data_IF_259958817239
#
_entry.id   IF_259958817239
#
_cell.length_a   1.000
_cell.length_b   1.000
_cell.length_c   1.000
_cell.angle_alpha   90.00
_cell.angle_beta   90.00
_cell.angle_gamma   90.00
#
_symmetry.space_group_name_H-M   'P 1'
#
loop_
_entity.id
_entity.type
_entity.pdbx_description
1 polymer ?
#
# COMPACT_ATOMS: atom_id res chain seq x y z
N UNK A 1 -20.73 -6.92 12.42
CA UNK A 1 -21.73 -6.35 14.31
C UNK A 1 -21.10 -4.96 14.12
N UNK A 2 -21.35 -4.02 13.99
CA UNK A 2 -20.87 -2.38 14.48
C UNK A 2 -21.50 -2.21 15.87
N UNK A 3 -20.40 -1.86 16.88
CA UNK A 3 -20.64 -1.41 18.31
C UNK A 3 -20.24 -0.22 18.61
N UNK A 4 -20.88 0.97 19.29
CA UNK A 4 -20.36 1.56 19.42
C UNK A 4 -20.26 2.28 21.23
N UNK A 5 -19.42 2.90 21.39
CA UNK A 5 -19.49 3.40 23.14
C UNK A 5 -18.66 4.57 23.17
N UNK A 6 -19.27 5.59 24.01
CA UNK A 6 -19.34 6.90 23.95
C UNK A 6 -18.83 7.24 25.39
N UNK A 7 -17.89 8.03 25.69
CA UNK A 7 -17.08 8.04 26.93
C UNK A 7 -17.01 8.94 27.41
N UNK A 8 -16.93 9.85 27.99
CA UNK A 8 -16.47 11.70 28.55
C UNK A 8 -15.29 11.55 29.74
N UNK A 9 -14.28 11.55 29.30
CA UNK A 9 -12.85 10.82 30.13
C UNK A 9 -12.46 11.89 31.51
N UNK A 10 -12.63 13.26 31.18
CA UNK A 10 -12.63 14.40 32.12
C UNK A 10 -13.58 15.35 31.92
N UNK A 11 -14.62 15.38 32.43
CA UNK A 11 -16.04 16.44 32.80
C UNK A 11 -15.58 17.69 33.33
N UNK A 12 -14.10 18.29 34.19
CA UNK A 12 -13.50 18.88 34.42
C UNK A 12 -13.09 20.28 33.61
N UNK A 13 -12.83 19.29 32.75
CA UNK A 13 -12.00 20.38 31.32
C UNK A 13 -13.46 21.59 30.78
N UNK A 14 -13.00 22.19 30.50
CA UNK A 14 -14.09 23.35 29.44
C UNK A 14 -13.73 23.87 28.36
N UNK A 15 -13.75 23.73 27.32
CA UNK A 15 -15.17 22.62 26.76
C UNK A 15 -14.24 21.13 27.42
N UNK A 16 -14.81 20.51 27.61
CA UNK A 16 -14.73 18.73 27.80
C UNK A 16 -14.41 18.03 26.69
N UNK A 17 -13.60 17.08 26.50
CA UNK A 17 -13.47 16.20 25.27
C UNK A 17 -14.16 15.09 25.37
N UNK A 18 -14.98 15.11 24.53
CA UNK A 18 -15.56 13.52 23.95
C UNK A 18 -14.62 12.59 23.27
N UNK A 19 -15.09 11.73 23.93
CA UNK A 19 -14.32 10.14 23.17
C UNK A 19 -15.50 9.19 22.94
N UNK A 20 -15.41 8.88 21.36
CA UNK A 20 -16.10 7.78 20.96
C UNK A 20 -15.46 6.43 20.50
N UNK A 21 -15.39 5.78 20.89
CA UNK A 21 -14.66 3.95 20.83
C UNK A 21 -15.48 3.48 19.81
N UNK A 22 -15.21 2.96 18.82
CA UNK A 22 -16.20 2.89 17.97
C UNK A 22 -15.27 1.36 16.98
N UNK A 23 -16.34 0.34 17.15
CA UNK A 23 -16.10 -0.82 16.23
C UNK A 23 -16.56 -1.20 15.18
N UNK A 24 -16.41 -1.13 13.92
CA UNK A 24 -16.40 -1.74 12.62
C UNK A 24 -15.82 -2.89 12.11
N UNK A 25 -17.03 -4.00 11.42
CA UNK A 25 -16.36 -5.09 11.00
C UNK A 25 -17.28 -5.18 9.62
N UNK A 26 -16.76 -5.55 8.11
CA UNK A 26 -17.55 -5.41 6.98
C UNK A 26 -16.43 -5.58 6.24
N UNK A 27 -17.06 -5.88 4.89
CA UNK A 27 -16.39 -6.04 3.91
C UNK A 27 -15.31 -4.31 3.19
N UNK A 28 -14.32 -4.14 2.65
CA UNK A 28 -13.76 -3.52 2.24
C UNK A 28 -14.24 -2.24 1.28
N UNK A 29 -14.94 -2.88 0.64
CA UNK A 29 -15.83 -1.55 0.25
C UNK A 29 -17.01 -0.98 0.78
N UNK A 30 -17.00 -1.44 1.87
CA UNK A 30 -18.40 -1.00 2.78
C UNK A 30 -17.56 0.23 4.03
N UNK A 31 -16.57 -0.05 4.46
CA UNK A 31 -15.69 0.45 5.33
C UNK A 31 -15.11 1.12 5.02
N UNK A 32 -14.40 1.29 3.50
CA UNK A 32 -13.35 2.56 3.18
C UNK A 32 -14.09 3.94 3.17
N UNK A 33 -15.56 3.42 2.68
CA UNK A 33 -16.43 4.72 2.72
C UNK A 33 -16.50 5.74 4.10
N UNK A 34 -16.77 5.02 4.77
CA UNK A 34 -16.59 5.34 6.09
C UNK A 34 -14.74 6.41 6.53
N UNK A 35 -14.07 5.82 6.09
CA UNK A 35 -12.65 5.99 6.52
C UNK A 35 -12.86 7.58 6.01
N UNK A 36 -12.96 7.52 4.42
CA UNK A 36 -13.21 8.81 3.59
C UNK A 36 -13.34 10.06 4.48
N UNK A 37 -15.05 9.76 4.78
CA UNK A 37 -15.77 10.88 5.34
C UNK A 37 -15.28 11.21 6.58
N UNK A 38 -14.91 10.43 7.38
CA UNK A 38 -13.84 10.92 8.21
C UNK A 38 -12.22 11.49 8.50
N UNK A 39 -11.53 10.77 7.20
CA UNK A 39 -10.32 11.70 6.84
C UNK A 39 -11.24 13.43 6.49
N UNK A 40 -11.86 13.66 5.65
CA UNK A 40 -12.42 14.56 4.73
C UNK A 40 -13.07 15.16 5.74
N UNK A 41 -13.63 15.07 6.91
CA UNK A 41 -14.22 15.85 7.74
C UNK A 41 -13.20 17.12 8.31
N UNK A 42 -12.05 16.51 8.27
CA UNK A 42 -10.77 17.39 9.42
C UNK A 42 -10.58 18.96 8.41
N UNK A 43 -11.17 19.30 7.44
CA UNK A 43 -11.00 20.55 6.24
C UNK A 43 -9.62 19.70 5.43
N UNK A 44 -9.77 18.24 5.73
CA UNK A 44 -8.15 17.93 4.93
C UNK A 44 -8.94 17.41 2.80
N UNK A 45 -8.22 17.94 2.31
CA UNK A 45 -8.11 17.89 1.12
C UNK A 45 -7.73 16.41 0.74
N UNK A 46 -6.94 15.47 1.61
CA UNK A 46 -5.91 14.68 1.60
C UNK A 46 -7.33 13.21 1.37
N UNK A 47 -7.19 12.86 -0.27
CA UNK A 47 -7.63 11.49 -0.83
C UNK A 47 -6.76 10.23 -0.42
N UNK A 48 -7.35 9.16 0.39
CA UNK A 48 -6.73 7.78 0.67
C UNK A 48 -6.57 7.41 -0.94
N UNK A 49 -5.27 6.93 -1.44
CA UNK A 49 -5.54 5.89 -2.20
C UNK A 49 -6.60 4.98 -2.27
N UNK A 50 -7.38 4.59 -3.54
CA UNK A 50 -8.12 3.52 -4.00
C UNK A 50 -7.03 2.61 -3.56
N UNK A 51 -7.96 1.22 -3.05
CA UNK A 51 -7.53 0.27 -2.61
C UNK A 51 -8.74 -0.89 -3.70
N UNK A 52 -7.87 -1.09 -5.24
CA UNK A 52 -8.88 -2.04 -5.87
C UNK A 52 -8.72 -3.30 -5.07
N UNK A 53 -9.82 -3.84 -5.12
CA UNK A 53 -9.99 -5.21 -4.29
C UNK A 53 -11.65 -5.47 -3.52
N UNK A 54 -11.19 -6.13 -2.90
CA UNK A 54 -12.33 -7.11 -1.71
C UNK A 54 -11.22 -7.87 -0.86
N UNK A 55 -11.57 -7.72 0.78
CA UNK A 55 -11.31 -8.09 2.09
C UNK A 55 -12.12 -7.96 2.94
N UNK A 56 -11.95 -8.90 4.26
CA UNK A 56 -12.64 -8.11 5.09
C UNK A 56 -12.04 -7.88 6.54
N UNK A 57 -12.28 -6.49 6.32
CA UNK A 57 -11.99 -5.49 7.53
C UNK A 57 -13.17 -5.56 8.86
N UNK A 58 -11.46 -5.59 9.66
CA UNK A 58 -12.37 -5.53 11.38
C UNK A 58 -11.01 -4.45 11.89
N UNK A 59 -12.02 -3.21 12.33
CA UNK A 59 -11.28 -2.43 13.06
C UNK A 59 -12.13 -1.47 14.10
N UNK A 60 -10.44 -1.21 15.10
CA UNK A 60 -11.02 -0.46 16.63
C UNK A 60 -10.81 0.81 16.43
N UNK A 61 -11.61 1.59 16.57
CA UNK A 61 -11.08 3.38 16.15
C UNK A 61 -11.69 3.99 17.51
N UNK A 62 -10.91 5.07 17.86
CA UNK A 62 -10.63 6.06 18.94
C UNK A 62 -11.20 7.13 18.28
N UNK A 63 -12.09 7.89 18.69
CA UNK A 63 -12.49 9.57 18.44
C UNK A 63 -12.22 10.57 19.41
N UNK A 64 -11.26 10.95 19.78
CA UNK A 64 -11.06 12.54 20.59
C UNK A 64 -11.72 13.42 19.58
N UNK A 65 -12.65 14.53 20.45
CA UNK A 65 -13.08 15.80 19.69
C UNK A 65 -13.58 17.04 21.07
N UNK A 66 -13.28 18.02 20.50
CA UNK A 66 -13.71 19.10 21.44
C UNK A 66 -15.47 19.83 21.09
N UNK A 67 -15.86 19.40 22.37
CA UNK A 67 -17.52 19.83 23.14
C UNK A 67 -18.19 21.15 22.89
N UNK A 68 -16.78 22.06 22.61
CA UNK A 68 -17.07 23.54 21.95
C UNK A 68 -17.89 23.70 21.25
N UNK A 69 -18.38 25.29 20.94
CA UNK A 69 -18.88 25.58 19.89
C UNK A 69 -17.82 25.29 18.44
N UNK A 70 -17.14 24.86 17.88
CA UNK A 70 -16.58 25.07 16.78
C UNK A 70 -15.84 23.53 17.35
N UNK A 71 -16.58 22.70 18.04
CA UNK A 71 -15.99 21.09 18.14
C UNK A 71 -15.79 20.01 17.16
N UNK A 72 -16.21 20.09 15.48
CA UNK A 72 -15.62 19.11 14.89
C UNK A 72 -13.99 19.69 14.18
N UNK A 73 -13.60 20.88 14.41
CA UNK A 73 -12.32 21.32 13.83
C UNK A 73 -11.07 20.43 14.81
N UNK A 74 -11.61 19.64 15.92
CA UNK A 74 -10.42 19.27 16.34
C UNK A 74 -10.96 18.43 16.67
N UNK A 75 -10.86 17.09 15.67
CA UNK A 75 -11.08 15.58 15.15
C UNK A 75 -10.13 14.83 15.60
N UNK A 76 -9.87 13.84 16.56
CA UNK A 76 -8.67 13.12 16.54
C UNK A 76 -9.01 11.89 16.25
N UNK A 77 -8.31 10.68 15.87
CA UNK A 77 -8.94 9.27 15.49
C UNK A 77 -7.33 8.59 15.17
N UNK A 78 -7.53 7.90 16.29
CA UNK A 78 -6.83 6.82 16.19
C UNK A 78 -7.46 5.29 15.79
N UNK A 79 -7.10 4.14 14.79
CA UNK A 79 -7.50 3.21 14.64
C UNK A 79 -6.86 2.24 14.24
N UNK A 80 -6.77 0.87 14.51
CA UNK A 80 -5.89 -0.17 14.52
C UNK A 80 -6.97 -1.41 14.45
N UNK A 81 -6.70 -2.35 13.34
CA UNK A 81 -7.09 -3.78 13.00
C UNK A 81 -6.63 -4.19 11.76
N UNK A 82 -7.37 -4.97 10.84
CA UNK A 82 -6.96 -6.01 10.14
C UNK A 82 -8.21 -5.98 9.10
N UNK A 83 -7.63 -6.53 8.04
CA UNK A 83 -8.02 -6.82 6.65
C UNK A 83 -7.84 -8.06 6.30
N UNK A 84 -8.84 -9.40 6.27
CA UNK A 84 -8.56 -10.72 5.87
C UNK A 84 -8.80 -10.67 4.77
N UNK A 85 -8.15 -11.48 3.86
CA UNK A 85 -8.71 -12.52 2.15
C UNK A 85 -8.58 -11.31 1.60
N UNK A 86 -7.60 -10.01 1.49
CA UNK A 86 -7.52 -9.54 0.83
C UNK A 86 -7.72 -10.19 -0.72
N UNK A 87 -8.11 -9.45 -2.06
CA UNK A 87 -7.86 -9.77 -3.42
C UNK A 87 -8.51 -8.98 -4.20
N UNK A 88 -7.07 -8.69 -5.22
CA UNK A 88 -7.77 -7.39 -5.87
C UNK A 88 -6.33 -7.86 -7.61
N UNK A 89 -7.02 -7.11 -8.29
CA UNK A 89 -6.44 -6.79 -9.71
C UNK A 89 -5.31 -6.06 -9.45
N UNK A 90 -4.21 -6.08 -10.32
CA UNK A 90 -3.42 -5.39 -10.54
C UNK A 90 -3.30 -4.80 -11.75
N UNK A 91 -4.33 -3.90 -12.41
CA UNK A 91 -4.74 -2.53 -13.25
C UNK A 91 -5.07 -3.22 -14.50
N UNK A 92 -4.53 -3.06 -15.66
CA UNK A 92 -5.51 -4.07 -16.48
C UNK A 92 -4.45 -4.83 -16.72
N UNK A 93 -3.62 -6.04 -16.18
CA UNK A 93 -2.69 -6.77 -16.68
C UNK A 93 -3.37 -8.39 -16.28
N UNK A 94 -4.21 -8.24 -15.38
CA UNK A 94 -5.32 -9.63 -15.35
C UNK A 94 -4.15 -10.19 -13.91
N UNK A 95 -2.98 -9.40 -13.68
CA UNK A 95 -2.41 -9.73 -12.66
C UNK A 95 -3.47 -10.08 -11.17
N UNK A 96 -3.74 -11.22 -10.44
CA UNK A 96 -4.22 -11.01 -9.11
C UNK A 96 -2.54 -10.60 -8.00
N UNK A 97 -3.32 -10.11 -6.90
CA UNK A 97 -2.68 -9.81 -5.48
C UNK A 97 -3.64 -9.83 -4.73
N UNK A 98 -2.78 -11.24 -3.96
CA UNK A 98 -4.02 -11.37 -2.47
C UNK A 98 -2.82 -11.26 -1.31
N UNK A 99 -3.84 -11.71 -0.03
CA UNK A 99 -2.93 -11.39 1.25
C UNK A 99 -4.10 -12.05 2.30
N UNK A 100 -3.48 -13.12 2.88
CA UNK A 100 -4.51 -13.17 4.05
C UNK A 100 -4.84 -12.80 5.22
N UNK A 101 -3.64 -11.54 5.58
CA UNK A 101 -3.99 -10.10 6.63
C UNK A 101 -2.99 -9.37 6.00
N UNK A 102 -3.46 -7.83 5.68
CA UNK A 102 -2.97 -6.74 6.12
C UNK A 102 -3.41 -6.02 7.45
N UNK A 103 -2.21 -5.33 7.99
CA UNK A 103 -2.24 -4.88 9.16
C UNK A 103 -2.72 -3.20 8.75
N UNK A 104 -3.33 -2.64 9.63
CA UNK A 104 -4.11 -1.08 9.24
C UNK A 104 -3.85 -0.47 10.54
N UNK A 105 -3.28 0.72 10.25
CA UNK A 105 -2.85 1.78 11.75
C UNK A 105 -2.99 3.07 10.64
N UNK A 106 -4.25 3.36 11.65
CA UNK A 106 -4.47 4.84 11.37
C UNK A 106 -4.23 5.91 12.74
N UNK A 107 -3.57 7.25 12.43
CA UNK A 107 -3.04 8.01 13.31
C UNK A 107 -3.60 9.52 12.75
N UNK A 108 -3.72 10.28 13.83
CA UNK A 108 -3.88 11.95 13.09
C UNK A 108 -2.96 12.30 11.95
N UNK A 109 -2.00 12.02 11.95
CA UNK A 109 -0.93 12.21 10.89
C UNK A 109 -0.58 11.29 9.80
N UNK A 110 -0.76 10.05 9.52
CA UNK A 110 -0.81 9.01 8.75
C UNK A 110 -1.73 8.01 8.58
N UNK A 111 -1.64 7.09 7.93
CA UNK A 111 -2.34 5.98 7.32
C UNK A 111 -1.45 5.14 7.01
N UNK A 112 -1.34 4.05 7.66
CA UNK A 112 -0.17 2.79 7.63
C UNK A 112 -1.08 0.95 7.04
N UNK A 113 -0.33 0.46 6.00
CA UNK A 113 -1.19 -0.44 6.10
C UNK A 113 0.35 -1.48 5.49
N UNK A 114 0.02 -2.90 6.34
CA UNK A 114 1.43 -3.34 6.12
C UNK A 114 1.11 -5.00 6.32
N UNK A 115 1.82 -5.96 5.28
CA UNK A 115 1.11 -7.19 5.19
C UNK A 115 2.20 -8.01 4.10
N UNK A 116 2.16 -9.42 4.56
CA UNK A 116 2.63 -10.41 3.49
C UNK A 116 1.99 -10.64 2.21
N UNK A 117 1.90 -10.16 1.13
CA UNK A 117 0.88 -11.06 0.12
C UNK A 117 1.70 -11.97 -0.95
N UNK A 118 0.73 -12.04 -2.15
CA UNK A 118 1.64 -12.72 -3.90
C UNK A 118 0.86 -11.97 -4.43
N UNK A 119 1.67 -11.78 -5.54
CA UNK A 119 1.51 -10.81 -6.71
C UNK A 119 1.12 -12.75 -7.47
N UNK A 120 0.22 -13.25 -8.16
CA UNK A 120 -0.24 -14.02 -8.44
C UNK A 120 0.70 -15.60 -7.94
N UNK A 121 1.86 -15.91 -8.16
CA UNK A 121 2.64 -16.75 -7.34
C UNK A 121 3.83 -16.29 -6.65
N UNK A 122 3.98 -15.23 -6.49
CA UNK A 122 5.25 -14.12 -6.37
C UNK A 122 5.06 -13.89 -5.14
N UNK A 123 5.67 -14.68 -3.62
CA UNK A 123 5.19 -13.82 -2.38
C UNK A 123 6.12 -12.69 -2.33
N UNK A 124 5.54 -11.86 -1.74
CA UNK A 124 6.22 -10.39 -1.35
C UNK A 124 6.17 -10.20 0.14
N UNK A 125 6.31 -9.19 0.53
CA UNK A 125 6.20 -8.23 1.96
C UNK A 125 5.88 -6.72 1.55
N UNK A 126 4.58 -5.86 1.81
CA UNK A 126 4.42 -4.51 1.55
C UNK A 126 4.33 -3.93 2.73
N UNK A 127 4.77 -2.44 2.69
CA UNK A 127 3.75 -1.41 3.48
C UNK A 127 3.90 -0.24 2.85
N UNK A 128 2.29 0.23 3.28
CA UNK A 128 2.21 1.61 2.40
C UNK A 128 1.72 2.64 3.33
N UNK A 129 2.05 3.38 3.37
CA UNK A 129 1.90 5.08 3.90
C UNK A 129 1.37 6.20 3.21
N UNK A 130 0.64 6.50 4.16
CA UNK A 130 0.16 8.32 3.11
C UNK A 130 -0.18 9.14 4.38
N UNK A 131 0.79 10.05 4.49
CA UNK A 131 0.70 11.38 5.47
C UNK A 131 -1.06 11.98 5.27
N UNK A 132 -1.51 12.31 6.43
CA UNK A 132 -2.59 12.79 6.99
C UNK A 132 -2.49 14.54 7.12
N UNK A 133 -3.54 15.36 6.25
CA UNK A 133 -3.41 16.61 7.26
C UNK A 133 -3.43 17.65 5.89
N UNK A 134 -3.66 19.00 6.04
CA UNK A 134 -3.53 20.12 5.05
C UNK A 134 -2.32 19.97 4.27
N UNK A 135 -1.34 19.70 4.50
CA UNK A 135 0.41 19.55 4.38
C UNK A 135 0.67 18.53 3.49
N UNK A 136 -0.37 17.22 3.46
CA UNK A 136 -0.20 15.92 3.09
C UNK A 136 -1.07 15.99 1.46
N UNK A 137 -1.88 16.75 1.68
CA UNK A 137 -3.03 16.59 0.62
C UNK A 137 -2.30 16.10 -0.45
N UNK A 138 -1.44 17.16 -1.12
CA UNK A 138 -1.02 16.53 -2.45
C UNK A 138 0.37 15.72 -2.23
N UNK A 139 0.75 15.29 -1.45
CA UNK A 139 1.78 14.24 -0.90
C UNK A 139 1.82 13.15 -1.55
N UNK A 140 1.93 12.09 -2.23
CA UNK A 140 1.60 10.70 -2.96
C UNK A 140 1.87 9.50 -1.74
N UNK A 141 1.53 8.78 -1.93
CA UNK A 141 1.12 7.33 -1.00
C UNK A 141 2.70 6.76 -0.92
N UNK A 142 3.52 6.26 -0.24
CA UNK A 142 4.34 5.67 -0.68
C UNK A 142 3.99 4.30 -0.42
N UNK A 143 4.88 3.49 -1.58
CA UNK A 143 4.34 1.87 -1.18
C UNK A 143 6.18 1.09 -1.22
N UNK A 144 6.48 0.98 -0.78
CA UNK A 144 7.84 -0.16 -0.46
C UNK A 144 7.08 -1.38 -0.15
N UNK A 145 8.25 -2.35 -1.28
CA UNK A 145 7.28 -4.01 -0.96
C UNK A 145 9.53 -4.48 -1.12
N UNK A 146 9.17 -5.88 -1.01
CA UNK A 146 10.54 -7.02 -1.11
C UNK A 146 9.91 -7.85 -1.45
N UNK A 147 10.43 -8.57 -2.65
CA UNK A 147 10.10 -9.56 -3.30
C UNK A 147 11.35 -9.86 -3.90
N UNK A 148 11.22 -11.51 -4.54
CA UNK A 148 12.26 -12.30 -5.43
C UNK A 148 12.22 -11.82 -7.23
N UNK A 149 13.05 -11.29 -7.68
CA UNK A 149 13.70 -11.66 -8.91
C UNK A 149 13.66 -12.81 -9.69
N UNK A 150 12.36 -13.06 -10.43
CA UNK A 150 12.66 -14.44 -10.89
C UNK A 150 12.03 -14.54 -12.16
N UNK A 151 12.27 -15.77 -13.05
CA UNK A 151 11.63 -15.93 -14.27
C UNK A 151 10.22 -15.89 -14.34
N UNK A 152 9.76 -16.55 -13.10
CA UNK A 152 8.36 -16.35 -13.01
C UNK A 152 7.79 -14.77 -12.90
N UNK A 153 8.39 -14.16 -12.17
CA UNK A 153 7.74 -12.56 -11.87
C UNK A 153 7.96 -11.56 -13.30
N UNK A 154 9.29 -12.33 -13.61
CA UNK A 154 9.36 -11.15 -14.92
C UNK A 154 8.42 -11.31 -16.46
N UNK A 155 8.26 -13.00 -16.20
CA UNK A 155 7.30 -13.61 -17.51
C UNK A 155 5.74 -12.87 -17.17
N UNK A 156 5.04 -13.33 -15.66
CA UNK A 156 3.98 -13.10 -15.30
C UNK A 156 3.89 -10.91 -15.60
N UNK A 157 5.25 -10.27 -15.52
CA UNK A 157 4.80 -9.08 -15.15
C UNK A 157 5.30 -8.17 -16.98
N UNK A 158 5.61 -8.76 -17.87
CA UNK A 158 6.01 -8.87 -19.20
C UNK A 158 4.93 -9.57 -20.10
N UNK A 159 4.32 -10.65 -19.56
CA UNK A 159 3.61 -10.95 -20.50
C UNK A 159 4.31 -12.14 -21.41
N UNK A 160 5.71 -11.89 -21.62
CA UNK A 160 6.64 -12.63 -22.24
C UNK A 160 7.19 -13.77 -21.61
N UNK A 161 7.20 -14.90 -22.36
CA UNK A 161 8.03 -16.46 -22.27
C UNK A 161 9.62 -15.71 -22.47
N UNK A 162 10.03 -15.58 -21.13
CA UNK A 162 11.42 -15.53 -20.92
C UNK A 162 12.56 -16.90 -20.80
N UNK A 163 12.05 -18.24 -21.24
CA UNK A 163 12.95 -18.78 -21.02
C UNK A 163 14.16 -19.23 -21.52
N UNK A 164 14.99 -19.87 -20.09
CA UNK A 164 17.09 -19.35 -19.95
C UNK A 164 17.21 -18.47 -20.21
N UNK A 165 16.81 -17.07 -19.76
CA UNK A 165 17.22 -16.18 -20.10
C UNK A 165 17.80 -15.61 -18.45
N UNK A 166 16.74 -16.05 -18.01
CA UNK A 166 16.53 -16.18 -16.47
C UNK A 166 16.69 -17.26 -15.57
N UNK A 167 17.54 -17.57 -14.29
CA UNK A 167 17.90 -18.28 -13.46
C UNK A 167 18.11 -18.33 -12.54
N UNK A 168 17.41 -18.93 -11.51
CA UNK A 168 17.35 -18.52 -10.12
C UNK A 168 16.68 -17.64 -9.68
N UNK A 169 16.82 -17.08 -8.44
CA UNK A 169 16.02 -15.73 -7.70
C UNK A 169 17.28 -15.26 -6.65
N UNK A 170 16.44 -13.61 -7.10
CA UNK A 170 17.35 -13.09 -6.12
C UNK A 170 16.14 -11.76 -5.57
N UNK A 171 16.82 -11.50 -4.39
CA UNK A 171 16.23 -10.37 -3.18
C UNK A 171 16.06 -8.80 -3.98
N UNK A 172 14.78 -8.19 -4.59
CA UNK A 172 14.21 -6.93 -4.88
C UNK A 172 14.10 -6.01 -3.95
N UNK A 173 13.50 -4.61 -4.11
CA UNK A 173 13.09 -3.57 -3.42
C UNK A 173 12.31 -2.91 -4.59
N UNK A 174 11.42 -3.08 -4.20
CA UNK A 174 10.58 -2.10 -5.05
C UNK A 174 9.92 -0.43 -3.92
N UNK A 175 9.99 0.67 -4.33
CA UNK A 175 9.48 1.50 -3.79
C UNK A 175 8.45 2.30 -5.17
N UNK A 176 7.10 3.07 -4.71
CA UNK A 176 6.40 3.37 -5.79
C UNK A 176 5.55 4.67 -5.00
N UNK A 177 5.57 6.13 -5.53
CA UNK A 177 4.67 6.86 -5.36
C UNK A 177 3.39 6.50 -5.91
N UNK A 178 2.52 7.13 -5.24
CA UNK A 178 0.81 6.59 -5.45
C UNK A 178 -0.16 7.69 -5.18
N UNK A 179 0.25 9.25 -6.44
CA UNK A 179 -0.47 10.07 -6.00
C UNK A 179 -2.03 10.08 -6.56
N UNK A 180 -2.91 10.48 -6.02
CA UNK A 180 -4.29 10.47 -6.03
C UNK A 180 -4.94 11.54 -7.28
N UNK A 181 -5.02 9.92 -8.45
CA UNK A 181 -5.73 10.41 -9.48
C UNK A 181 -4.49 10.61 -10.86
N UNK A 182 -3.27 10.39 -10.54
CA UNK A 182 -2.72 10.90 -11.76
C UNK A 182 -1.50 9.26 -11.71
N UNK A 183 -0.52 9.50 -12.89
CA UNK A 183 0.23 8.56 -12.90
C UNK A 183 1.23 7.82 -11.90
N UNK A 184 1.36 7.09 -11.65
CA UNK A 184 2.26 6.57 -10.17
C UNK A 184 3.38 6.37 -10.92
N UNK A 185 4.45 6.45 -9.97
CA UNK A 185 6.10 6.12 -10.32
C UNK A 185 6.61 5.04 -9.49
N UNK A 186 7.57 4.06 -10.24
CA UNK A 186 8.04 3.59 -9.63
C UNK A 186 9.67 3.46 -9.38
N UNK A 187 10.15 2.64 -8.95
CA UNK A 187 12.09 2.36 -8.94
C UNK A 187 11.97 0.49 -8.31
N UNK A 188 12.70 -0.29 -9.10
CA UNK A 188 12.64 -1.40 -8.44
C UNK A 188 14.64 -1.79 -8.61
N UNK A 189 15.12 -1.79 -7.59
CA UNK A 189 16.52 -2.16 -7.39
C UNK A 189 16.94 -3.62 -6.75
N UNK A 190 18.24 -4.15 -7.34
CA UNK A 190 18.62 -5.64 -7.05
C UNK A 190 20.09 -5.49 -7.24
N UNK A 191 20.94 -5.92 -6.67
CA UNK A 191 22.18 -6.37 -6.81
C UNK A 191 22.34 -7.76 -7.79
N UNK A 192 21.26 -8.66 -7.36
CA UNK A 192 21.24 -9.71 -9.07
C UNK A 192 22.00 -10.93 -8.38
N UNK A 193 22.51 -11.01 -6.92
CA UNK A 193 23.05 -12.07 -6.66
C UNK A 193 21.77 -13.03 -6.36
N UNK A 194 22.48 -14.22 -6.56
CA UNK A 194 21.15 -15.54 -6.86
C UNK A 194 21.03 -15.95 -8.13
N UNK A 195 20.52 -14.36 -8.76
CA UNK A 195 20.04 -14.21 -10.55
C UNK A 195 21.04 -14.68 -11.56
N UNK A 196 21.33 -15.73 -12.29
CA UNK A 196 21.65 -16.12 -13.30
C UNK A 196 21.00 -15.11 -14.56
N UNK A 197 21.84 -14.67 -15.92
CA UNK A 197 21.31 -14.20 -16.34
C UNK A 197 22.00 -14.49 -17.77
N UNK A 198 21.42 -15.12 -18.41
CA UNK A 198 21.84 -15.57 -20.46
C UNK A 198 20.98 -14.80 -21.47
N UNK A 199 22.11 -14.23 -22.03
CA UNK A 199 21.22 -13.39 -23.44
C UNK A 199 22.58 -14.11 -24.76
N UNK A 200 21.80 -15.42 -24.83
CA UNK A 200 22.83 -15.65 -26.19
C UNK A 200 22.92 -14.70 -27.16
N UNK A 201 21.95 -14.50 -27.44
CA UNK A 201 21.48 -13.33 -28.46
C UNK A 201 22.93 -12.29 -29.03
N UNK A 202 23.18 -11.80 -28.12
CA UNK A 202 24.30 -10.79 -27.86
C UNK A 202 25.74 -11.35 -27.32
N UNK A 203 26.10 -13.12 -26.90
CA UNK A 203 27.03 -13.67 -26.27
C UNK A 203 27.44 -13.14 -24.57
N UNK A 204 26.50 -12.69 -24.33
CA UNK A 204 26.64 -12.15 -22.66
C UNK A 204 25.91 -12.90 -21.98
N UNK A 205 26.54 -13.27 -20.29
CA UNK A 205 26.27 -14.06 -19.32
C UNK A 205 26.34 -13.20 -17.99
N UNK A 206 25.85 -13.76 -17.34
CA UNK A 206 25.79 -13.01 -15.81
C UNK A 206 25.70 -14.62 -14.83
N UNK A 207 27.03 -14.40 -14.32
CA UNK A 207 26.82 -16.02 -13.36
C UNK A 207 25.94 -15.25 -12.47
N UNK A 208 25.05 -16.53 -11.30
CA UNK A 208 24.11 -16.08 -10.08
C UNK A 208 25.25 -15.34 -9.33
N UNK A 209 26.18 -15.95 -8.85
CA UNK A 209 27.28 -15.32 -7.81
C UNK A 209 27.69 -14.01 -8.15
N UNK A 210 27.96 -13.83 -9.15
CA UNK A 210 28.22 -12.43 -9.90
C UNK A 210 27.46 -11.19 -9.31
N UNK A 211 27.69 -10.50 -8.43
CA UNK A 211 26.88 -9.40 -8.20
C UNK A 211 26.53 -8.42 -9.75
N UNK A 212 25.21 -7.66 -10.03
CA UNK A 212 25.07 -6.84 -10.86
C UNK A 212 24.18 -5.59 -10.48
N UNK A 213 24.30 -4.76 -10.50
CA UNK A 213 23.22 -3.22 -10.05
C UNK A 213 22.56 -3.61 -11.08
N UNK A 214 21.04 -4.01 -10.41
CA UNK A 214 19.86 -3.44 -11.57
C UNK A 214 19.35 -2.52 -11.09
N UNK A 215 18.88 -1.46 -11.77
CA UNK A 215 17.76 -0.68 -11.37
C UNK A 215 16.25 -0.42 -12.79
N UNK A 216 15.84 -0.25 -12.44
CA UNK A 216 14.35 -0.34 -13.45
C UNK A 216 13.52 0.96 -12.61
N UNK A 217 13.22 1.98 -13.52
CA UNK A 217 12.17 3.12 -13.12
C UNK A 217 10.72 3.03 -13.95
N UNK A 218 10.22 3.21 -13.83
CA UNK A 218 9.10 3.59 -14.47
C UNK A 218 7.63 4.51 -14.07
N UNK A 219 6.97 4.65 -14.73
CA UNK A 219 5.48 4.85 -14.20
C UNK A 219 4.24 4.37 -14.73
N UNK A 220 3.26 4.17 -14.24
CA UNK A 220 2.14 3.31 -13.85
C UNK A 220 0.62 4.32 -14.28
N UNK A 221 -0.03 4.05 -15.83
CA UNK A 221 -1.05 4.73 -15.83
C UNK A 221 -1.76 3.58 -16.47
N UNK A 222 -2.43 3.21 -15.72
CA UNK A 222 -2.96 1.98 -16.07
C UNK A 222 -2.40 0.84 -17.32
N UNK A 223 -0.91 1.57 -17.65
CA UNK A 223 -0.03 0.17 -17.98
C UNK A 223 1.15 0.12 -17.68
N UNK A 224 2.04 -0.44 -17.50
CA UNK A 224 3.68 0.04 -17.05
C UNK A 224 4.13 0.49 -18.23
N UNK A 225 4.88 1.63 -18.05
CA UNK A 225 5.66 2.34 -18.84
C UNK A 225 7.25 2.17 -18.26
N UNK A 226 8.10 1.48 -18.85
CA UNK A 226 9.46 1.75 -18.37
C UNK A 226 10.46 2.67 -18.94
N UNK A 227 10.56 3.73 -18.32
CA UNK A 227 11.24 4.74 -18.23
C UNK A 227 12.75 4.83 -18.76
N UNK A 228 13.22 3.59 -17.57
CA UNK A 228 15.03 3.83 -17.58
C UNK A 228 15.18 1.89 -17.34
N UNK A 229 16.13 1.48 -17.96
CA UNK A 229 16.81 0.18 -17.14
C UNK A 229 18.22 0.30 -17.25
N UNK A 230 19.03 0.03 -16.29
CA UNK A 230 19.99 -0.15 -16.10
C UNK A 230 20.53 -1.39 -15.47
N UNK A 231 21.94 -1.82 -16.23
CA UNK A 231 22.21 -3.24 -15.40
C UNK A 231 23.74 -3.30 -15.73
#
# INVERSE_FOLDING_TARGET
MSGTRFVIPDTKKIPSDGVADVVVSGQLADVLPLVDIIVSSRNSETKLPKIPGVGEVALTASVSFSMGKNGGDSVEIFAEGDMKNFEGEFGDTGAVISSDLVQIALSPKQLELTGTGRFDQVPFTAKLQKGLGPDQADVPALLEAELYLSSELVSRFTGAEIEGLISGSSPAQITASLPSGTQASFSLSSDLVGLGVNAKQINWQKPAKKPAQFRLTGRYNNRVLTDTFSL
#
